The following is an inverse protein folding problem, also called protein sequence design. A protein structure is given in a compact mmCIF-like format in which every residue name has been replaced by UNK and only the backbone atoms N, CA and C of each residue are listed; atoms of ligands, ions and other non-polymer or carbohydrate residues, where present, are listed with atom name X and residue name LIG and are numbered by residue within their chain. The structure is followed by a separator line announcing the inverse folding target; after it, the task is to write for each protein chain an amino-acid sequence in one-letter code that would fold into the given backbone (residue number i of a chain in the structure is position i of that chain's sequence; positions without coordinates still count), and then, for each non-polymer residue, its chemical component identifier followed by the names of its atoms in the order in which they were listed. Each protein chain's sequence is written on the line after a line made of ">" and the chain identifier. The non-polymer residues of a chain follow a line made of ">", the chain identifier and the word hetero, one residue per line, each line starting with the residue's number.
data_IF_718186443820
#
_entry.id   IF_718186443820
#
_cell.length_a   1.000
_cell.length_b   1.000
_cell.length_c   1.000
_cell.angle_alpha   90.00
_cell.angle_beta   90.00
_cell.angle_gamma   90.00
#
_symmetry.space_group_name_H-M   'P 1'
#
loop_
_entity.id
_entity.type
_entity.pdbx_description
1 polymer ?
#
# COMPACT_ATOMS: atom_id res chain seq x y z
N UNK A 1 -10.50 28.35 18.98
CA UNK A 1 -12.23 28.66 19.04
C UNK A 1 -12.75 28.24 20.17
N UNK A 2 -13.39 28.89 21.14
CA UNK A 2 -14.16 28.65 21.89
C UNK A 2 -14.94 26.96 21.85
N UNK A 3 -14.72 26.12 22.75
CA UNK A 3 -15.16 24.90 22.61
C UNK A 3 -15.55 23.85 24.04
N UNK A 4 -16.58 23.57 24.38
CA UNK A 4 -16.74 22.71 25.93
C UNK A 4 -15.90 21.43 26.05
N UNK A 5 -15.21 21.81 26.99
CA UNK A 5 -13.98 21.10 27.25
C UNK A 5 -14.61 19.31 27.24
N UNK A 6 -15.74 19.30 27.69
CA UNK A 6 -16.81 17.55 27.23
C UNK A 6 -16.34 17.23 25.85
N UNK A 7 -16.80 18.02 24.57
CA UNK A 7 -16.84 18.05 23.19
C UNK A 7 -15.15 17.72 22.69
N UNK A 8 -14.39 18.61 23.45
CA UNK A 8 -13.01 18.70 22.75
C UNK A 8 -12.49 17.24 23.67
N UNK A 9 -12.45 16.79 24.51
CA UNK A 9 -12.35 15.76 25.10
C UNK A 9 -12.64 14.64 24.49
N UNK A 10 -13.87 14.13 24.11
CA UNK A 10 -14.57 12.92 23.39
C UNK A 10 -14.10 13.39 21.62
N UNK A 11 -13.82 13.81 21.11
CA UNK A 11 -13.16 14.55 19.72
C UNK A 11 -11.60 13.90 19.78
N UNK A 12 -10.94 14.09 20.84
CA UNK A 12 -9.78 13.53 20.99
C UNK A 12 -9.33 11.84 21.61
N UNK A 13 -10.60 11.40 22.42
CA UNK A 13 -10.83 10.11 22.69
C UNK A 13 -10.93 9.44 21.39
N UNK A 14 -11.76 9.90 20.93
CA UNK A 14 -12.48 9.20 19.29
C UNK A 14 -11.04 9.44 18.11
N UNK A 15 -10.22 10.42 18.07
CA UNK A 15 -8.75 10.21 17.52
C UNK A 15 -7.97 9.44 17.36
N UNK A 16 -8.04 9.54 18.90
CA UNK A 16 -7.07 8.33 19.59
C UNK A 16 -7.35 7.18 19.78
N UNK A 17 -8.57 6.44 19.69
CA UNK A 17 -9.28 5.28 19.51
C UNK A 17 -8.65 4.38 17.95
N UNK A 18 -9.44 5.25 17.10
CA UNK A 18 -9.32 5.25 15.89
C UNK A 18 -7.44 5.11 14.78
N UNK A 19 -6.96 6.45 15.35
CA UNK A 19 -6.08 7.09 15.22
C UNK A 19 -6.05 7.76 13.58
N UNK A 20 -7.43 7.80 12.97
CA UNK A 20 -7.77 8.51 11.57
C UNK A 20 -9.14 9.23 12.20
N UNK A 21 -9.56 10.15 11.40
CA UNK A 21 -10.73 11.15 11.08
C UNK A 21 -11.11 11.72 10.08
N UNK A 22 -12.46 11.43 9.74
CA UNK A 22 -12.79 11.79 8.49
C UNK A 22 -13.81 12.87 8.69
N UNK A 23 -14.13 14.09 7.69
CA UNK A 23 -15.18 14.95 7.99
C UNK A 23 -15.34 15.75 7.06
N UNK A 24 -16.75 15.91 6.47
CA UNK A 24 -16.89 16.88 5.78
C UNK A 24 -16.71 18.07 5.96
N UNK A 25 -16.04 18.86 4.81
CA UNK A 25 -16.13 20.42 4.52
C UNK A 25 -17.72 21.11 4.94
N UNK A 26 -18.34 21.10 5.58
CA UNK A 26 -19.32 21.51 5.70
C UNK A 26 -19.83 22.28 7.65
N UNK A 27 -19.95 23.00 7.96
CA UNK A 27 -19.32 23.89 8.94
C UNK A 27 -20.93 24.14 9.70
N UNK A 28 -22.05 24.08 9.16
CA UNK A 28 -23.12 24.05 9.81
C UNK A 28 -23.92 22.82 9.89
N UNK A 29 -23.58 21.87 9.58
CA UNK A 29 -23.54 20.30 9.96
C UNK A 29 -23.88 20.25 11.52
N UNK A 30 -25.55 19.88 12.14
CA UNK A 30 -25.14 20.03 13.25
C UNK A 30 -24.58 18.74 14.28
N UNK A 31 -24.23 17.99 13.48
CA UNK A 31 -23.97 16.72 13.90
C UNK A 31 -22.72 15.93 13.43
N UNK A 32 -21.71 15.30 13.43
CA UNK A 32 -20.54 14.60 13.28
C UNK A 32 -21.39 13.51 13.21
N UNK A 33 -20.66 12.29 11.51
CA UNK A 33 -21.66 11.42 11.28
C UNK A 33 -20.86 10.16 12.27
N UNK A 34 -19.60 10.01 13.06
CA UNK A 34 -19.27 9.32 14.19
C UNK A 34 -19.24 9.79 15.17
N UNK A 35 -19.61 10.69 15.96
CA UNK A 35 -19.92 11.60 16.69
C UNK A 35 -21.60 12.64 16.75
N UNK A 36 -22.12 11.61 17.32
CA UNK A 36 -23.48 11.77 17.41
C UNK A 36 -23.92 13.57 18.34
N UNK A 37 -23.32 13.76 19.31
CA UNK A 37 -23.62 14.57 19.94
C UNK A 37 -22.81 16.11 20.13
N UNK A 38 -21.85 15.97 18.68
CA UNK A 38 -20.72 16.99 18.47
C UNK A 38 -21.01 17.98 16.66
N UNK A 39 -21.19 19.18 17.23
CA UNK A 39 -21.33 19.97 16.14
C UNK A 39 -19.65 19.21 14.99
N UNK A 40 -20.04 19.40 13.80
CA UNK A 40 -19.01 18.94 12.76
C UNK A 40 -18.06 20.33 12.76
N UNK A 41 -19.02 21.78 12.73
CA UNK A 41 -17.72 22.42 13.65
C UNK A 41 -16.58 22.47 14.28
N UNK A 42 -16.51 22.00 15.20
CA UNK A 42 -15.78 21.61 16.64
C UNK A 42 -14.82 20.91 16.18
N UNK A 43 -15.10 19.67 15.08
CA UNK A 43 -14.54 18.73 14.64
C UNK A 43 -13.35 19.53 13.74
N UNK A 44 -14.07 20.26 12.73
CA UNK A 44 -13.11 20.64 12.18
C UNK A 44 -11.93 21.68 12.67
N UNK A 45 -12.56 22.43 13.37
CA UNK A 45 -11.85 23.48 14.14
C UNK A 45 -10.75 22.87 15.34
N UNK A 46 -11.27 21.98 16.67
CA UNK A 46 -10.10 21.19 17.14
C UNK A 46 -9.30 20.18 15.82
N UNK A 47 -9.19 19.87 14.89
CA UNK A 47 -8.23 19.31 14.14
C UNK A 47 -7.75 20.03 13.25
N UNK A 48 -8.09 21.67 12.88
CA UNK A 48 -7.27 22.51 12.21
C UNK A 48 -6.10 23.22 13.20
N UNK A 49 -6.48 22.86 14.35
CA UNK A 49 -5.92 23.41 16.06
C UNK A 49 -4.05 21.85 15.87
N UNK A 50 -4.89 20.95 16.04
CA UNK A 50 -3.90 19.99 15.93
C UNK A 50 -3.37 19.59 15.10
N UNK A 51 -3.79 19.99 13.82
CA UNK A 51 -2.77 20.17 12.54
C UNK A 51 -1.77 21.09 12.36
N UNK A 52 -1.96 22.46 12.94
CA UNK A 52 -1.03 23.73 13.13
C UNK A 52 0.11 23.52 14.15
N UNK A 53 0.34 22.10 14.85
CA UNK A 53 0.76 21.94 15.96
C UNK A 53 1.81 20.51 15.16
N UNK A 54 1.46 20.46 14.42
CA UNK A 54 2.58 19.01 14.10
C UNK A 54 1.76 17.53 14.25
N UNK A 55 0.37 17.43 15.49
CA UNK A 55 0.25 16.32 15.61
C UNK A 55 -0.57 15.91 14.72
N UNK A 56 -1.55 16.08 14.12
CA UNK A 56 -1.85 15.31 12.99
C UNK A 56 -1.25 15.65 11.04
N UNK A 57 -1.22 15.22 10.52
CA UNK A 57 -1.46 15.10 9.23
C UNK A 57 -2.78 14.98 8.37
N UNK A 58 -2.56 16.19 7.74
CA UNK A 58 -3.93 16.70 6.84
C UNK A 58 -3.68 16.56 5.46
N UNK A 59 -4.94 15.80 4.83
CA UNK A 59 -5.29 15.56 3.37
C UNK A 59 -6.61 16.22 3.22
N UNK A 60 -7.10 17.31 1.96
CA UNK A 60 -7.72 17.40 1.74
C UNK A 60 -8.31 17.04 0.25
N UNK A 61 -9.45 16.82 -0.05
CA UNK A 61 -10.08 15.99 -1.25
C UNK A 61 -11.46 15.66 -1.06
N UNK A 62 -12.11 16.33 -2.40
CA UNK A 62 -13.45 15.70 -2.49
C UNK A 62 -14.48 16.84 -1.46
N UNK A 63 -14.21 18.04 -0.62
CA UNK A 63 -14.68 18.49 0.66
C UNK A 63 -14.49 17.88 1.65
N UNK A 64 -13.64 16.76 1.74
CA UNK A 64 -13.47 16.00 2.92
C UNK A 64 -12.23 16.19 3.12
N UNK A 65 -11.70 16.00 4.58
CA UNK A 65 -10.83 16.64 5.16
C UNK A 65 -10.66 14.66 5.68
N UNK A 66 -9.38 14.57 5.68
CA UNK A 66 -8.72 13.14 6.29
C UNK A 66 -7.59 13.59 6.63
N UNK A 67 -7.84 13.07 7.80
CA UNK A 67 -6.87 13.64 9.22
C UNK A 67 -6.17 11.86 9.58
N UNK A 68 -4.62 11.54 9.77
CA UNK A 68 -3.65 10.90 10.11
C UNK A 68 -2.98 11.43 11.75
N UNK A 69 -3.27 10.90 12.51
CA UNK A 69 -2.61 10.47 13.93
C UNK A 69 -0.92 11.04 13.57
N UNK A 70 -0.34 11.61 13.57
CA UNK A 70 1.65 11.11 13.88
C UNK A 70 1.60 10.77 15.30
N UNK A 71 3.23 10.06 14.91
CA UNK A 71 3.57 9.68 16.20
C UNK A 71 3.57 10.61 17.55
N UNK A 72 3.87 11.88 17.51
CA UNK A 72 4.14 13.35 18.17
C UNK A 72 2.79 13.73 19.01
N UNK A 73 1.56 12.92 18.09
CA UNK A 73 0.24 13.66 18.24
C UNK A 73 -0.31 12.27 19.52
N UNK A 74 0.27 11.24 19.07
CA UNK A 74 0.36 9.65 20.10
C UNK A 74 0.64 10.03 21.16
N UNK A 75 1.30 11.11 21.41
CA UNK A 75 1.97 11.16 22.79
C UNK A 75 1.55 12.20 23.65
N UNK A 76 0.86 13.24 22.56
CA UNK A 76 0.68 14.82 22.92
C UNK A 76 -0.66 14.31 23.47
N UNK A 77 -1.69 13.31 22.86
CA UNK A 77 -2.77 12.91 23.11
C UNK A 77 -2.97 12.57 24.29
N UNK A 78 -2.06 11.24 24.50
CA UNK A 78 -2.17 10.51 26.06
C UNK A 78 -1.75 11.12 26.65
N UNK A 79 -0.84 12.76 27.20
CA UNK A 79 -0.37 12.95 28.03
C UNK A 79 -1.67 13.86 28.33
N UNK A 80 -2.78 14.28 27.47
CA UNK A 80 -3.81 15.14 27.59
C UNK A 80 -5.05 14.48 28.21
N UNK A 81 -4.72 13.19 28.12
CA UNK A 81 -6.36 12.00 28.21
C UNK A 81 -5.83 11.28 29.71
N UNK A 82 -4.56 11.64 29.99
CA UNK A 82 -4.12 10.83 30.88
C UNK A 82 -4.20 9.05 30.74
N UNK A 83 -3.99 8.97 29.36
CA UNK A 83 -3.91 7.55 29.23
C UNK A 83 -2.75 6.26 29.06
N UNK A 84 -2.73 5.18 30.49
CA UNK A 84 -1.58 4.42 30.24
C UNK A 84 -0.39 4.37 28.63
N UNK A 85 0.96 3.97 28.62
CA UNK A 85 1.21 3.88 28.00
C UNK A 85 0.95 2.68 27.14
N UNK A 86 0.69 1.74 27.77
CA UNK A 86 -0.09 0.65 26.94
C UNK A 86 -1.03 0.61 26.16
N UNK A 87 -2.04 1.73 25.65
CA UNK A 87 -3.09 1.90 24.84
C UNK A 87 -2.63 2.71 23.41
N UNK A 88 -2.58 1.81 22.49
CA UNK A 88 -2.22 2.15 21.01
C UNK A 88 -3.51 2.45 19.88
N UNK A 89 -3.33 3.84 19.30
CA UNK A 89 -4.47 3.24 18.81
C UNK A 89 -4.78 2.32 17.76
N UNK A 90 -5.71 2.22 17.01
CA UNK A 90 -6.16 0.88 16.39
C UNK A 90 -5.51 0.52 14.93
N UNK A 91 -4.57 1.96 14.62
CA UNK A 91 -4.03 1.72 13.26
C UNK A 91 -2.36 1.18 13.51
N UNK A 92 -2.51 1.19 14.78
CA UNK A 92 -0.83 0.64 15.35
C UNK A 92 -1.43 -1.07 15.60
N UNK A 93 -2.44 -1.46 16.01
CA UNK A 93 -2.75 -2.45 16.54
C UNK A 93 -2.47 -3.50 15.65
N UNK A 94 -1.66 -4.53 15.74
CA UNK A 94 -1.26 -5.73 14.85
C UNK A 94 -2.69 -6.34 14.80
N UNK A 95 -3.49 -6.61 13.90
CA UNK A 95 -4.66 -7.86 13.68
C UNK A 95 -4.39 -9.83 13.71
N UNK A 96 -4.97 -9.80 14.77
CA UNK A 96 -4.67 -11.32 14.75
C UNK A 96 -5.00 -11.89 12.97
N UNK A 97 -3.72 -12.07 12.12
CA UNK A 97 -3.92 -12.57 10.80
C UNK A 97 -4.93 -14.12 11.48
N UNK A 98 -6.15 -14.23 10.86
CA UNK A 98 -6.75 -15.38 10.96
C UNK A 98 -6.21 -16.65 9.95
N UNK A 99 -5.70 -17.51 10.79
CA UNK A 99 -4.95 -18.26 10.16
C UNK A 99 -5.89 -19.43 9.74
N UNK A 100 -6.44 -19.00 8.50
CA UNK A 100 -7.24 -19.71 7.59
C UNK A 100 -6.89 -21.25 7.34
N UNK A 101 -7.00 -21.94 7.92
CA UNK A 101 -6.59 -23.28 7.81
C UNK A 101 -6.97 -23.30 6.19
N UNK A 102 -6.15 -23.19 4.80
CA UNK A 102 -6.11 -23.84 3.71
C UNK A 102 -5.45 -25.29 4.19
N UNK A 103 -6.43 -26.68 4.18
CA UNK A 103 -5.72 -27.88 3.98
C UNK A 103 -4.64 -27.87 3.13
N UNK A 104 -3.20 -27.22 3.52
CA UNK A 104 -2.08 -27.81 2.86
C UNK A 104 -2.39 -29.42 2.27
N UNK A 105 -2.77 -30.09 1.74
CA UNK A 105 -2.30 -31.47 1.39
C UNK A 105 -1.21 -32.15 1.95
N UNK A 106 -1.29 -32.74 3.09
CA UNK A 106 -0.22 -33.22 3.35
C UNK A 106 0.48 -33.95 2.01
N UNK A 107 1.26 -33.92 1.55
CA UNK A 107 2.01 -34.75 0.53
C UNK A 107 3.18 -35.78 1.47
N UNK A 108 1.87 -36.72 1.39
CA UNK A 108 2.79 -38.25 2.28
C UNK A 108 3.52 -38.66 1.53
N UNK A 109 5.00 -38.07 1.66
CA UNK A 109 6.33 -38.87 1.50
C UNK A 109 5.94 -40.26 1.74
N UNK A 110 5.44 -41.05 0.45
CA UNK A 110 5.51 -42.82 0.04
C UNK A 110 6.99 -42.98 -0.91
N UNK A 111 7.75 -43.34 -0.19
CA UNK A 111 8.66 -44.41 -0.73
C UNK A 111 8.08 -45.71 -1.80
N UNK A 112 8.18 -45.74 -2.88
CA UNK A 112 8.12 -47.03 -3.53
C UNK A 112 6.87 -47.15 -4.69
N UNK A 113 7.31 -47.23 -5.72
CA UNK A 113 6.52 -48.15 -7.12
C UNK A 113 7.15 -47.26 -8.01
N UNK A 114 7.62 -47.64 -9.45
CA UNK A 114 7.41 -47.46 -10.40
C UNK A 114 6.58 -48.20 -11.30
N UNK A 115 5.60 -47.80 -12.30
CA UNK A 115 6.34 -47.41 -13.58
C UNK A 115 6.01 -46.75 -14.41
N UNK A 116 6.20 -45.68 -15.08
CA UNK A 116 5.86 -45.12 -16.75
C UNK A 116 7.69 -45.16 -17.46
N UNK A 117 7.68 -45.67 -18.02
CA UNK A 117 9.15 -45.63 -18.61
C UNK A 117 8.94 -45.01 -20.15
N UNK A 118 7.83 -43.91 -20.34
CA UNK A 118 7.49 -42.86 -21.44
C UNK A 118 8.54 -42.14 -21.70
N UNK A 119 9.11 -41.38 -20.27
CA UNK A 119 9.58 -39.92 -20.34
C UNK A 119 11.08 -39.93 -20.19
N UNK A 120 12.03 -41.03 -20.11
CA UNK A 120 13.41 -41.22 -20.40
C UNK A 120 14.39 -41.02 -21.46
N UNK A 121 13.42 -41.34 -22.54
CA UNK A 121 13.64 -41.04 -23.99
C UNK A 121 14.32 -40.19 -24.36
N UNK A 122 13.53 -39.04 -24.14
CA UNK A 122 13.78 -37.40 -24.48
C UNK A 122 15.16 -36.82 -24.34
N UNK A 123 15.61 -37.42 -23.10
CA UNK A 123 16.90 -37.02 -22.27
C UNK A 123 18.36 -37.46 -22.79
N UNK A 124 18.58 -38.70 -23.33
CA UNK A 124 20.03 -39.32 -23.57
C UNK A 124 19.79 -39.09 -25.13
N UNK A 125 20.24 -38.08 -26.00
CA UNK A 125 20.72 -37.72 -26.98
C UNK A 125 22.75 -38.61 -26.81
N UNK A 126 22.47 -39.68 -27.69
CA UNK A 126 23.82 -40.36 -27.34
C UNK A 126 25.06 -39.32 -27.71
N UNK A 127 26.11 -38.91 -27.07
CA UNK A 127 27.18 -38.30 -27.74
C UNK A 127 28.13 -39.94 -27.80
N UNK A 128 28.88 -40.39 -29.21
CA UNK A 128 29.71 -41.05 -29.48
C UNK A 128 30.14 -40.97 -31.39
N UNK A 129 31.36 -40.78 -31.65
CA UNK A 129 31.86 -40.44 -32.87
C UNK A 129 31.85 -41.69 -33.62
N UNK A 130 31.95 -42.23 -35.24
CA UNK A 130 32.76 -41.40 -36.27
C UNK A 130 31.95 -41.56 -37.44
N UNK A 131 32.55 -40.12 -38.01
CA UNK A 131 32.49 -40.10 -39.92
C UNK A 131 31.74 -40.20 -40.90
N UNK A 132 32.17 -39.26 -42.04
CA UNK A 132 32.22 -39.30 -43.30
C UNK A 132 30.79 -38.28 -43.70
N UNK A 133 30.78 -37.31 -44.42
CA UNK A 133 29.54 -36.99 -45.54
C UNK A 133 29.51 -35.25 -45.52
N UNK A 134 30.76 -35.01 -45.84
CA UNK A 134 30.37 -33.25 -47.00
C UNK A 134 29.02 -32.68 -47.15
N UNK A 135 29.05 -31.22 -46.76
CA UNK A 135 28.53 -30.01 -46.90
C UNK A 135 28.69 -28.98 -46.71
N UNK A 136 29.98 -28.54 -47.20
CA UNK A 136 30.86 -27.10 -47.87
C UNK A 136 29.91 -26.49 -48.57
N UNK A 137 29.10 -25.36 -48.57
CA UNK A 137 29.14 -24.77 -49.53
C UNK A 137 28.94 -23.41 -48.96
N UNK A 138 29.30 -22.17 -48.83
CA UNK A 138 29.57 -20.94 -49.18
C UNK A 138 28.53 -20.33 -50.04
N UNK A 139 28.52 -19.42 -49.14
CA UNK A 139 28.08 -17.63 -50.04
C UNK A 139 27.75 -16.78 -48.70
N UNK A 140 28.10 -15.97 -48.30
CA UNK A 140 29.13 -14.99 -48.61
C UNK A 140 28.51 -13.56 -47.89
N UNK A 141 29.47 -12.64 -47.40
CA UNK A 141 28.80 -11.66 -46.78
C UNK A 141 29.11 -10.48 -47.28
N UNK A 142 27.48 -9.83 -47.18
CA UNK A 142 26.72 -8.69 -48.27
C UNK A 142 26.81 -7.49 -47.21
N UNK A 143 27.62 -6.67 -47.04
CA UNK A 143 27.03 -5.66 -46.43
C UNK A 143 26.09 -4.45 -47.24
N UNK A 144 25.36 -4.07 -46.64
CA UNK A 144 24.11 -3.05 -46.67
C UNK A 144 23.73 -2.33 -45.37
N UNK A 145 24.11 -1.15 -45.49
CA UNK A 145 23.55 -0.21 -44.69
C UNK A 145 22.34 -0.02 -44.58
N UNK A 146 21.59 -0.21 -43.19
CA UNK A 146 20.38 -0.51 -42.69
C UNK A 146 20.56 1.81 -41.96
N UNK A 147 19.85 2.65 -43.24
CA UNK A 147 19.86 4.16 -42.58
C UNK A 147 18.34 4.02 -41.68
N UNK A 148 18.51 4.44 -40.46
CA UNK A 148 17.22 4.83 -40.13
C UNK A 148 16.95 6.20 -39.69
N UNK A 149 16.09 6.78 -40.70
CA UNK A 149 15.36 7.87 -41.25
C UNK A 149 14.57 8.49 -39.88
N UNK A 150 15.17 9.73 -39.45
CA UNK A 150 14.74 10.27 -38.54
C UNK A 150 13.83 11.62 -38.90
N UNK A 151 12.36 11.94 -38.32
CA UNK A 151 11.98 12.89 -37.82
C UNK A 151 10.92 13.57 -38.34
N UNK A 152 9.59 13.52 -37.60
CA UNK A 152 8.60 14.93 -37.74
C UNK A 152 8.07 14.79 -36.11
N UNK A 153 8.46 15.93 -35.12
CA UNK A 153 8.54 17.72 -35.22
C UNK A 153 7.49 18.08 -34.53
N UNK A 154 7.42 18.91 -33.53
CA UNK A 154 6.78 20.09 -33.05
C UNK A 154 7.27 20.53 -31.44
N UNK A 155 7.85 20.86 -30.88
CA UNK A 155 8.17 22.38 -31.58
C UNK A 155 9.20 23.27 -30.38
N UNK A 156 10.18 24.52 -30.70
CA UNK A 156 11.33 24.66 -29.82
C UNK A 156 10.40 26.45 -29.47
N UNK A 157 10.73 26.22 -28.33
CA UNK A 157 10.28 28.08 -28.03
C UNK A 157 12.41 28.48 -28.43
N UNK A 158 11.20 29.61 -28.94
CA UNK A 158 12.30 30.98 -29.01
C UNK A 158 11.67 32.04 -27.79
N UNK A 159 12.49 32.69 -27.06
CA UNK A 159 13.72 33.40 -27.60
C UNK A 159 14.69 33.61 -25.98
#
# INVERSE_FOLDING_TARGET
>A
MLMPKKNRVAIYEYLFKEGVMVAKKDYHASKHPELENIPNLQVIKAMQSLKSRGYVKEQFAWRHFYWYLTNDGIEYLRGYLHLPPEIVPSTLKKQPRSETTRPRPAATRSEGSRPTEDRAGYRRGPGGPPSAGDKKADVGAGTGDLEFRGGFGRGKALQ
#
